data_IF_540363501003
#
_entry.id   IF_540363501003
#
_cell.length_a   1.000
_cell.length_b   1.000
_cell.length_c   1.000
_cell.angle_alpha   90.00
_cell.angle_beta   90.00
_cell.angle_gamma   90.00
#
_symmetry.space_group_name_H-M   'P 1'
#
loop_
_entity.id
_entity.type
_entity.pdbx_description
1 polymer ?
#
# COMPACT_ATOMS: atom_id res chain seq x y z
N UNK A 1 -25.05 25.57 40.71
CA UNK A 1 -25.13 24.68 40.71
C UNK A 1 -24.46 23.61 40.56
N UNK A 2 -22.79 23.34 40.60
CA UNK A 2 -22.45 21.98 40.38
C UNK A 2 -23.34 20.80 40.59
N UNK A 3 -22.93 19.44 39.58
CA UNK A 3 -22.52 18.58 39.53
C UNK A 3 -22.11 17.74 38.38
N UNK A 4 -20.92 17.59 38.40
CA UNK A 4 -20.10 16.71 37.60
C UNK A 4 -20.32 15.48 37.87
N UNK A 5 -20.62 14.16 37.02
CA UNK A 5 -20.58 12.59 36.54
C UNK A 5 -19.61 12.69 35.81
N UNK A 6 -18.59 12.00 35.86
CA UNK A 6 -17.97 11.20 35.05
C UNK A 6 -18.19 9.94 34.46
N UNK A 7 -17.12 9.99 33.18
CA UNK A 7 -17.17 8.70 32.77
C UNK A 7 -17.67 7.12 32.09
N UNK A 8 -18.22 7.02 31.03
CA UNK A 8 -17.86 5.68 30.69
C UNK A 8 -17.66 5.31 29.11
N UNK A 9 -16.57 4.81 28.90
CA UNK A 9 -15.54 4.48 27.79
C UNK A 9 -15.92 3.60 26.68
N UNK A 10 -17.43 3.24 26.58
CA UNK A 10 -18.03 2.36 25.20
C UNK A 10 -19.33 2.65 24.29
N UNK A 11 -18.62 4.06 23.84
CA UNK A 11 -19.48 4.57 22.62
C UNK A 11 -19.07 4.93 21.42
N UNK A 12 -18.08 4.37 20.91
CA UNK A 12 -17.24 4.69 19.62
C UNK A 12 -17.62 3.10 18.52
N UNK A 13 -18.44 2.79 19.09
CA UNK A 13 -18.45 1.39 17.86
C UNK A 13 -19.76 1.24 17.08
N UNK A 14 -20.66 2.28 16.76
CA UNK A 14 -21.29 2.81 15.89
C UNK A 14 -20.31 3.13 14.42
N UNK A 15 -20.17 2.75 13.76
CA UNK A 15 -19.60 2.81 12.64
C UNK A 15 -20.74 2.37 11.75
N UNK A 16 -21.17 3.61 11.17
CA UNK A 16 -22.84 3.74 9.96
C UNK A 16 -22.03 2.80 8.98
N UNK A 17 -22.37 1.44 8.61
CA UNK A 17 -22.35 1.14 7.20
C UNK A 17 -22.63 2.02 6.28
N UNK A 18 -22.50 2.96 5.48
CA UNK A 18 -22.77 3.81 4.48
C UNK A 18 -22.48 2.59 3.75
N UNK A 19 -23.93 2.22 2.75
CA UNK A 19 -24.31 1.56 1.50
C UNK A 19 -24.19 2.54 0.58
N UNK A 20 -23.32 2.37 0.10
CA UNK A 20 -23.46 3.50 -1.35
C UNK A 20 -24.13 2.62 -2.26
N UNK A 21 -24.98 3.41 -3.62
CA UNK A 21 -25.80 3.00 -4.46
C UNK A 21 -25.09 2.01 -5.47
N UNK A 22 -23.59 2.29 -5.25
CA UNK A 22 -22.84 1.38 -6.41
C UNK A 22 -22.22 -0.12 -5.62
N UNK A 23 -23.14 -0.35 -4.27
CA UNK A 23 -22.13 -1.75 -3.92
C UNK A 23 -21.19 -1.71 -2.92
N UNK A 24 -20.40 -2.57 -2.80
CA UNK A 24 -18.59 -2.82 -1.69
C UNK A 24 -18.19 -1.65 -2.41
N UNK A 25 -17.60 -0.53 -2.16
CA UNK A 25 -17.04 0.31 -2.70
C UNK A 25 -15.43 -0.04 -2.19
N UNK A 26 -14.88 -0.82 -2.49
CA UNK A 26 -13.09 -0.35 -1.98
C UNK A 26 -12.40 1.05 -2.21
N UNK A 27 -12.55 2.01 -1.25
CA UNK A 27 -11.92 3.07 -1.44
C UNK A 27 -9.60 3.09 -1.69
N UNK A 28 -9.27 2.70 -2.89
CA UNK A 28 -8.11 2.78 -2.70
C UNK A 28 -7.56 4.59 -3.09
N UNK A 29 -6.65 4.68 -2.50
CA UNK A 29 -6.33 6.36 -2.44
C UNK A 29 -4.75 5.71 -3.66
N UNK A 30 -4.75 6.58 -4.46
CA UNK A 30 -3.86 6.79 -5.37
C UNK A 30 -2.70 7.89 -5.03
N UNK A 31 -1.24 7.00 -4.92
CA UNK A 31 -0.35 8.08 -4.18
C UNK A 31 0.96 7.81 -5.25
N UNK A 32 1.65 9.06 -5.50
CA UNK A 32 2.44 9.27 -6.18
C UNK A 32 3.64 9.11 -5.25
N UNK A 33 4.78 8.58 -5.24
CA UNK A 33 5.67 8.27 -4.37
C UNK A 33 7.26 8.64 -5.58
N UNK A 34 7.56 9.69 -4.98
CA UNK A 34 9.52 9.60 -5.10
C UNK A 34 10.18 8.91 -4.72
N UNK A 35 10.93 8.32 -5.74
CA UNK A 35 12.47 7.51 -5.31
C UNK A 35 13.40 8.36 -4.99
N UNK A 36 13.80 8.31 -3.74
CA UNK A 36 15.43 9.28 -3.95
C UNK A 36 16.93 9.08 -4.67
N UNK A 37 17.80 9.44 -5.11
CA UNK A 37 18.64 8.97 -5.64
C UNK A 37 19.40 8.34 -5.59
N UNK A 38 19.30 8.02 -4.07
CA UNK A 38 20.09 7.27 -3.76
C UNK A 38 19.64 5.19 -3.65
N UNK A 39 18.62 5.10 -4.41
CA UNK A 39 17.73 3.93 -4.56
C UNK A 39 18.14 2.85 -5.03
N UNK A 40 18.29 1.75 -4.87
CA UNK A 40 18.62 0.73 -5.26
C UNK A 40 17.27 -0.54 -6.03
N UNK A 41 17.55 -1.00 -7.01
CA UNK A 41 16.72 -1.85 -7.42
C UNK A 41 16.55 -3.01 -6.35
N UNK A 42 17.73 -3.49 -5.60
CA UNK A 42 16.88 -4.42 -4.54
C UNK A 42 16.29 -3.29 -2.94
N UNK A 43 15.93 -2.33 -3.46
CA UNK A 43 15.51 -1.72 -2.39
C UNK A 43 13.91 -1.88 -1.98
N UNK A 44 13.17 -2.85 -3.18
CA UNK A 44 11.97 -3.44 -3.34
C UNK A 44 11.83 -4.49 -3.89
N UNK A 45 10.61 -5.41 -4.32
CA UNK A 45 10.60 -6.63 -5.33
C UNK A 45 8.87 -6.12 -5.47
N UNK A 46 9.19 -6.44 -6.83
CA UNK A 46 7.67 -6.62 -7.36
C UNK A 46 7.43 -7.70 -7.98
N UNK A 47 5.85 -7.83 -8.05
CA UNK A 47 5.47 -9.04 -8.86
C UNK A 47 4.64 -8.87 -9.66
N UNK A 48 4.31 -10.00 -10.47
CA UNK A 48 2.92 -9.80 -11.43
C UNK A 48 1.76 -10.92 -11.04
N UNK A 49 0.58 -10.30 -10.49
CA UNK A 49 -0.55 -11.05 -10.36
C UNK A 49 -1.28 -11.03 -11.36
N UNK A 50 -2.50 -11.93 -11.28
CA UNK A 50 -3.58 -12.02 -12.89
C UNK A 50 -4.14 -10.67 -12.85
N UNK A 51 -4.14 -9.10 -11.88
CA UNK A 51 -4.85 -7.98 -12.09
C UNK A 51 -3.86 -7.38 -12.01
N UNK A 52 -2.58 -7.25 -12.18
CA UNK A 52 -1.76 -6.40 -12.47
C UNK A 52 -0.14 -6.49 -11.27
N UNK A 53 0.40 -5.79 -11.43
CA UNK A 53 1.91 -5.42 -10.44
C UNK A 53 1.40 -5.14 -8.92
N UNK A 54 2.49 -5.75 -8.75
CA UNK A 54 2.47 -5.27 -6.88
C UNK A 54 3.27 -5.39 -5.71
N UNK A 55 4.08 -4.87 -5.11
CA UNK A 55 4.94 -4.65 -4.16
C UNK A 55 4.57 -5.66 -3.83
N UNK A 56 5.84 -6.69 -3.65
CA UNK A 56 5.75 -8.16 -2.93
C UNK A 56 6.51 -7.82 -1.42
N UNK A 57 7.50 -7.29 -1.80
CA UNK A 57 9.04 -6.49 -0.39
C UNK A 57 8.95 -5.38 -0.63
N UNK A 58 9.84 -4.80 0.78
CA UNK A 58 10.65 -3.44 0.73
C UNK A 58 11.74 -4.19 1.41
N UNK A 59 12.79 -3.58 1.17
CA UNK A 59 13.91 -3.63 2.21
C UNK A 59 13.88 -2.63 3.53
N UNK A 60 12.66 -3.26 4.48
CA UNK A 60 13.17 -2.25 6.32
C UNK A 60 14.41 -1.23 6.13
N UNK A 61 14.90 -1.37 5.72
CA UNK A 61 16.65 -0.07 5.40
C UNK A 61 16.61 1.03 5.06
N UNK A 62 15.74 0.78 3.82
CA UNK A 62 15.71 1.34 2.34
C UNK A 62 14.95 2.46 2.90
N UNK A 63 15.24 4.10 2.13
CA UNK A 63 14.70 5.29 2.46
C UNK A 63 12.86 5.10 1.86
N UNK A 64 12.67 3.69 1.23
CA UNK A 64 11.02 3.42 0.61
C UNK A 64 10.30 2.72 1.71
N UNK A 65 11.14 2.44 2.66
CA UNK A 65 10.33 1.64 3.81
C UNK A 65 8.95 2.08 4.30
N UNK A 66 9.11 3.55 4.25
CA UNK A 66 7.85 4.49 4.95
C UNK A 66 7.20 5.02 3.86
N UNK A 67 7.56 4.62 2.25
CA UNK A 67 6.45 5.35 1.65
C UNK A 67 5.65 4.44 0.74
N UNK A 68 6.28 3.28 0.29
CA UNK A 68 6.06 1.78 -0.48
C UNK A 68 5.66 0.92 0.45
N UNK A 69 4.45 0.14 0.64
CA UNK A 69 3.82 -0.94 0.95
C UNK A 69 3.41 -2.08 0.66
N UNK A 70 3.99 -3.03 0.95
CA UNK A 70 3.38 -4.60 0.31
C UNK A 70 1.93 -5.06 0.31
N UNK A 71 1.61 -4.95 -1.04
CA UNK A 71 0.77 -5.07 -1.01
C UNK A 71 -0.31 -4.22 -1.90
N UNK A 72 0.87 -3.23 -2.20
CA UNK A 72 0.51 -1.67 -2.98
C UNK A 72 0.32 -2.12 -4.59
N UNK A 73 -0.55 -1.76 -5.12
CA UNK A 73 -0.80 -2.05 -6.76
C UNK A 73 0.03 -1.24 -7.34
N UNK A 74 0.93 -1.48 -8.32
CA UNK A 74 1.65 -0.37 -9.19
C UNK A 74 0.51 -0.06 -10.51
N UNK A 75 0.64 1.42 -10.68
CA UNK A 75 -0.56 1.97 -11.98
C UNK A 75 0.65 2.50 -13.17
N UNK A 76 2.01 2.90 -12.04
CA UNK A 76 2.62 3.67 -13.01
C UNK A 76 3.89 3.78 -12.49
N UNK A 77 4.97 3.84 -13.76
CA UNK A 77 6.50 4.64 -13.15
C UNK A 77 6.73 5.54 -14.39
N UNK A 78 7.06 6.56 -13.52
CA UNK A 78 7.40 7.69 -14.33
C UNK A 78 5.83 7.98 -14.89
N UNK A 79 6.23 8.28 -16.48
CA UNK A 79 4.60 8.55 -17.37
C UNK A 79 4.43 7.63 -17.91
N UNK A 80 4.43 6.59 -17.33
CA UNK A 80 4.66 5.37 -18.51
C UNK A 80 3.03 4.63 -17.38
N UNK A 81 1.78 4.90 -18.11
CA UNK A 81 0.60 3.61 -17.17
C UNK A 81 0.30 2.77 -17.57
N UNK A 82 0.58 1.69 -16.26
CA UNK A 82 0.53 0.36 -16.52
C UNK A 82 -1.21 -0.35 -16.36
N UNK A 83 -2.18 0.60 -15.83
CA UNK A 83 -3.24 -0.03 -15.43
C UNK A 83 -4.02 -0.73 -16.50
N UNK A 84 -4.02 -0.24 -17.63
CA UNK A 84 -4.58 -1.12 -18.88
C UNK A 84 -3.63 -1.98 -19.84
N UNK A 85 -2.31 -2.03 -18.84
CA UNK A 85 -1.55 -2.99 -19.62
C UNK A 85 -1.37 -4.74 -19.56
N UNK A 86 -1.31 -5.72 -19.56
CA UNK A 86 -1.43 -7.04 -19.67
C UNK A 86 -0.39 -7.08 -18.43
N UNK A 87 -0.79 -7.91 -17.48
CA UNK A 87 0.06 -7.59 -16.08
C UNK A 87 1.57 -8.17 -16.44
N UNK A 88 1.88 -9.05 -17.28
CA UNK A 88 3.09 -9.71 -17.26
C UNK A 88 4.18 -8.89 -18.38
N UNK A 89 3.21 -8.23 -19.23
CA UNK A 89 4.00 -7.64 -20.16
C UNK A 89 4.44 -5.96 -19.12
N UNK A 90 3.52 -5.41 -18.39
CA UNK A 90 3.82 -4.66 -17.23
C UNK A 90 4.83 -4.58 -16.37
N UNK A 91 4.57 -6.22 -15.92
CA UNK A 91 6.15 -6.56 -15.36
C UNK A 91 7.45 -6.61 -16.11
N UNK A 92 7.65 -7.25 -17.23
CA UNK A 92 8.63 -7.06 -17.85
C UNK A 92 9.14 -6.13 -17.62
N UNK A 93 8.08 -4.62 -18.38
CA UNK A 93 9.04 -4.23 -18.61
C UNK A 93 9.28 -2.55 -17.62
N UNK A 94 8.27 -3.00 -16.14
CA UNK A 94 8.89 -2.70 -14.95
C UNK A 94 10.13 -3.02 -14.35
N UNK A 95 10.70 -4.31 -14.83
CA UNK A 95 11.70 -4.98 -14.33
C UNK A 95 13.06 -4.44 -15.18
N UNK A 96 12.79 -3.99 -16.26
CA UNK A 96 13.96 -3.24 -17.07
C UNK A 96 14.14 -1.60 -16.58
N UNK A 97 13.17 -1.68 -16.26
CA UNK A 97 12.96 0.22 -16.04
C UNK A 97 13.73 0.48 -14.54
N UNK A 98 13.40 -0.06 -13.93
CA UNK A 98 13.95 -0.53 -12.10
C UNK A 98 15.16 0.13 -11.75
N UNK A 99 15.70 0.72 -12.39
CA UNK A 99 17.16 1.03 -12.11
C UNK A 99 17.60 2.55 -12.59
N UNK A 100 16.03 3.26 -13.29
CA UNK A 100 16.02 4.43 -13.74
C UNK A 100 15.18 5.09 -13.76
N UNK A 101 14.31 4.72 -12.63
CA UNK A 101 12.38 5.22 -12.31
C UNK A 101 12.75 6.18 -11.51
N UNK A 102 11.87 7.44 -11.26
CA UNK A 102 12.44 8.48 -10.43
C UNK A 102 11.03 8.69 -9.41
N UNK A 103 9.43 8.31 -9.96
CA UNK A 103 8.29 8.26 -9.81
C UNK A 103 7.74 7.04 -10.02
N UNK A 104 6.91 6.43 -8.73
CA UNK A 104 6.06 5.33 -8.75
C UNK A 104 4.46 5.77 -8.15
N UNK A 105 3.97 5.36 -9.08
CA UNK A 105 2.31 5.44 -9.08
C UNK A 105 1.74 4.34 -8.59
N UNK A 106 1.06 4.47 -7.14
CA UNK A 106 0.62 3.04 -6.68
C UNK A 106 -0.55 3.31 -6.20
N UNK A 107 -1.68 2.22 -6.64
CA UNK A 107 -2.79 2.38 -5.67
C UNK A 107 -2.67 1.21 -4.42
N UNK A 108 -2.66 1.88 -3.29
CA UNK A 108 -2.68 1.25 -2.09
C UNK A 108 -4.41 1.30 -1.28
N UNK A 109 -4.85 -0.20 -0.91
CA UNK A 109 -6.14 -0.52 -0.64
C UNK A 109 -6.10 0.60 0.90
N UNK A 110 -7.02 1.54 0.92
CA UNK A 110 -7.67 1.78 2.22
C UNK A 110 -7.69 0.92 3.16
N UNK A 111 -7.49 -0.20 3.44
CA UNK A 111 -7.73 -0.76 4.74
C UNK A 111 -7.93 0.15 5.92
N UNK A 112 -9.46 -0.07 6.46
CA UNK A 112 -9.69 1.12 7.76
C UNK A 112 -8.63 0.06 9.24
N UNK A 113 -7.29 -0.17 8.35
CA UNK A 113 -6.56 -1.34 10.01
C UNK A 113 -5.56 0.14 10.54
N UNK A 114 -5.48 1.13 11.05
CA UNK A 114 -4.47 1.67 11.69
C UNK A 114 -3.26 1.45 11.58
N UNK A 115 -2.27 2.31 12.78
CA UNK A 115 -1.00 2.06 12.71
C UNK A 115 -0.44 0.56 13.12
N UNK A 116 -1.13 -0.29 12.85
CA UNK A 116 -0.09 -1.79 13.29
C UNK A 116 0.44 -2.36 12.58
N UNK A 117 1.75 -2.31 12.73
CA UNK A 117 2.88 -2.53 11.82
C UNK A 117 2.78 -4.14 12.62
N UNK A 118 2.72 -4.94 11.75
CA UNK A 118 2.69 -6.56 11.73
C UNK A 118 3.74 -7.09 12.67
N UNK A 119 3.58 -7.15 13.80
CA UNK A 119 4.38 -7.92 14.77
C UNK A 119 4.34 -9.15 13.97
N UNK A 120 5.29 -9.96 13.16
CA UNK A 120 5.87 -10.93 13.24
C UNK A 120 6.58 -11.41 14.53
N UNK A 121 5.20 -12.31 15.00
CA UNK A 121 5.78 -13.51 16.33
C UNK A 121 6.16 -14.58 15.41
N UNK A 122 7.30 -14.58 15.60
CA UNK A 122 8.39 -16.23 15.17
C UNK A 122 7.54 -17.12 16.51
N UNK A 123 6.76 -18.07 15.55
CA UNK A 123 6.16 -18.98 16.28
C UNK A 123 7.69 -20.45 16.05
N UNK A 124 8.51 -20.62 16.88
CA UNK A 124 9.17 -21.72 17.08
C UNK A 124 8.37 -22.71 18.21
N UNK A 125 8.07 -23.77 17.48
CA UNK A 125 7.05 -24.51 18.16
C UNK A 125 8.67 -25.49 18.31
N UNK A 126 8.80 -25.79 20.04
CA UNK A 126 9.57 -26.72 20.35
C UNK A 126 9.51 -28.25 20.26
#
# INVERSE_FOLDING_TARGET
MKTTSTSTEEDFNHTKQVRWPFGKHKVCQVLEVELPESYTVSDFRIVAKQDGVFIEEVDPQSALYDRLFVGDKVLAFDDIDYSFVDPLEAYQDACQRLDNIKTITVSRRQTILGPFRFAQLNYVEK
#
